data_IF_671492100987
#
_entry.id   IF_671492100987
#
_cell.length_a   1.000
_cell.length_b   1.000
_cell.length_c   1.000
_cell.angle_alpha   90.00
_cell.angle_beta   90.00
_cell.angle_gamma   90.00
#
_symmetry.space_group_name_H-M   'P 1'
#
loop_
_entity.id
_entity.type
_entity.pdbx_description
1 polymer ?
#
# COMPACT_ATOMS: atom_id res chain seq x y z
N UNK A 1 15.15 -37.45 -33.76
CA UNK A 1 13.58 -37.39 -33.51
C UNK A 1 13.60 -36.88 -31.94
N UNK A 2 13.66 -35.31 -31.65
CA UNK A 2 13.15 -34.67 -30.65
C UNK A 2 11.89 -34.43 -30.28
N UNK A 3 10.71 -35.81 -29.86
CA UNK A 3 9.67 -35.65 -29.65
C UNK A 3 9.60 -34.07 -28.52
N UNK A 4 8.78 -32.72 -28.82
CA UNK A 4 8.42 -31.78 -28.31
C UNK A 4 7.28 -32.20 -27.05
N UNK A 5 7.78 -31.96 -26.00
CA UNK A 5 6.48 -32.25 -24.66
C UNK A 5 6.14 -31.04 -24.71
N UNK A 6 4.74 -30.88 -25.38
CA UNK A 6 4.09 -29.55 -25.12
C UNK A 6 3.38 -29.59 -24.06
N UNK A 7 4.24 -28.75 -22.85
CA UNK A 7 3.50 -28.39 -22.03
C UNK A 7 2.29 -27.16 -22.25
N UNK A 8 1.20 -28.23 -22.24
CA UNK A 8 -0.39 -27.34 -22.50
C UNK A 8 -0.72 -26.63 -21.22
N UNK A 9 0.03 -25.50 -21.21
CA UNK A 9 -0.87 -24.25 -20.57
C UNK A 9 -2.19 -24.04 -21.01
N UNK A 10 -2.82 -24.75 -20.41
CA UNK A 10 -4.01 -24.48 -19.76
C UNK A 10 -4.11 -23.02 -19.33
N UNK A 11 -4.64 -22.18 -20.21
CA UNK A 11 -4.75 -20.63 -19.57
C UNK A 11 -5.65 -20.53 -18.63
N UNK A 12 -5.08 -20.11 -17.35
CA UNK A 12 -5.79 -19.72 -16.33
C UNK A 12 -6.72 -18.40 -16.66
N UNK A 13 -8.13 -18.48 -16.47
CA UNK A 13 -8.32 -17.57 -16.74
C UNK A 13 -8.45 -16.27 -15.76
N UNK A 14 -6.83 -15.97 -15.50
CA UNK A 14 -6.76 -14.71 -14.97
C UNK A 14 -5.62 -13.81 -15.57
N UNK A 15 -5.46 -13.96 -16.97
CA UNK A 15 -5.35 -12.81 -17.93
C UNK A 15 -5.66 -11.16 -17.83
N UNK A 16 -7.08 -11.01 -17.14
CA UNK A 16 -7.75 -10.08 -16.89
C UNK A 16 -7.65 -9.24 -15.16
N UNK A 17 -7.57 -9.87 -14.30
CA UNK A 17 -7.65 -8.69 -13.31
C UNK A 17 -6.15 -7.89 -12.81
N UNK A 18 -6.23 -6.47 -12.64
CA UNK A 18 -5.25 -5.65 -12.49
C UNK A 18 -5.14 -5.02 -11.61
N UNK A 19 -4.28 -4.91 -10.82
CA UNK A 19 -3.87 -4.33 -9.78
C UNK A 19 -2.86 -2.97 -9.45
N UNK A 20 -2.99 -2.00 -8.65
CA UNK A 20 -2.25 -1.07 -8.54
C UNK A 20 -2.61 -1.09 -6.66
N UNK A 21 -0.70 -1.51 -6.17
CA UNK A 21 -0.94 -1.66 -5.22
C UNK A 21 -0.35 -0.19 -4.92
N UNK A 22 -1.61 0.56 -3.77
CA UNK A 22 -1.11 2.22 -3.70
C UNK A 22 -0.18 2.19 -2.22
N UNK A 23 0.04 1.04 -1.25
CA UNK A 23 0.96 1.31 -0.26
C UNK A 23 1.84 -0.23 -0.39
N UNK A 24 3.14 -0.06 -0.67
CA UNK A 24 4.11 -0.72 -0.25
C UNK A 24 5.25 -0.66 -0.20
N UNK A 25 6.20 -0.90 1.22
CA UNK A 25 7.06 -0.16 1.77
C UNK A 25 8.63 -1.29 0.90
N UNK A 26 8.67 -1.16 -0.20
CA UNK A 26 9.23 -1.83 -0.86
C UNK A 26 11.12 -1.01 -0.30
N UNK A 27 11.39 0.07 0.19
CA UNK A 27 12.78 -0.05 0.64
C UNK A 27 13.04 -0.65 1.87
N UNK A 28 12.25 -1.65 2.57
CA UNK A 28 11.90 -2.45 3.89
C UNK A 28 13.58 -3.15 3.34
N UNK A 29 14.52 -3.29 4.55
CA UNK A 29 15.64 -4.52 4.08
C UNK A 29 15.46 -6.05 4.22
N UNK A 30 13.73 -6.43 4.07
CA UNK A 30 13.86 -7.42 4.60
C UNK A 30 13.15 -8.05 2.74
N UNK A 31 12.97 -7.50 1.91
CA UNK A 31 13.02 -7.37 0.94
C UNK A 31 14.50 -7.27 0.12
N UNK A 32 15.30 -7.56 0.61
CA UNK A 32 16.54 -7.44 -0.02
C UNK A 32 17.30 -8.49 0.96
N UNK A 33 16.85 -9.52 1.83
CA UNK A 33 17.24 -10.50 2.83
C UNK A 33 17.96 -10.04 4.36
N UNK A 34 17.91 -8.84 4.34
CA UNK A 34 18.78 -8.12 5.42
C UNK A 34 17.75 -8.31 6.75
N UNK A 35 17.88 -9.00 7.58
CA UNK A 35 16.81 -8.78 8.68
C UNK A 35 17.51 -8.52 10.37
N UNK A 36 17.53 -7.46 11.04
CA UNK A 36 18.02 -6.90 11.88
C UNK A 36 19.19 -6.55 12.03
N UNK A 37 19.71 -5.98 10.46
CA UNK A 37 21.02 -5.49 10.17
C UNK A 37 21.59 -6.75 10.01
N UNK A 38 20.89 -7.65 9.61
CA UNK A 38 22.03 -9.11 9.42
C UNK A 38 21.77 -9.14 7.86
N UNK A 39 22.80 -9.67 6.80
CA UNK A 39 21.99 -10.39 5.74
C UNK A 39 21.84 -12.23 6.09
N UNK A 40 20.78 -12.56 6.06
CA UNK A 40 20.05 -13.63 6.41
C UNK A 40 20.06 -14.73 4.88
N UNK A 41 19.58 -14.26 3.98
CA UNK A 41 19.77 -15.12 2.99
C UNK A 41 19.68 -14.15 1.39
N UNK A 42 20.23 -14.51 0.75
CA UNK A 42 20.13 -13.48 -0.89
C UNK A 42 19.68 -12.80 -1.20
N UNK A 43 19.47 -11.94 -1.56
CA UNK A 43 18.48 -10.13 -2.45
C UNK A 43 17.53 -11.40 -3.40
N UNK A 44 16.28 -11.17 -2.74
CA UNK A 44 15.44 -11.53 -3.81
C UNK A 44 14.33 -10.59 -4.51
N UNK A 45 14.61 -9.52 -4.27
CA UNK A 45 13.50 -7.96 -4.62
C UNK A 45 13.42 -8.44 -6.25
N UNK A 46 14.06 -8.84 -7.26
CA UNK A 46 13.30 -9.30 -8.68
C UNK A 46 12.70 -9.87 -8.62
N UNK A 47 12.77 -10.96 -7.64
CA UNK A 47 11.92 -12.30 -8.05
C UNK A 47 10.57 -11.37 -7.48
N UNK A 48 10.65 -11.32 -6.48
CA UNK A 48 9.60 -10.47 -5.36
C UNK A 48 8.22 -9.69 -6.41
N UNK A 49 9.27 -8.68 -7.04
CA UNK A 49 8.60 -7.78 -8.15
C UNK A 49 7.72 -8.60 -9.63
N UNK A 50 8.77 -9.63 -9.76
CA UNK A 50 8.25 -10.81 -10.78
C UNK A 50 7.06 -11.71 -10.28
N UNK A 51 6.62 -12.13 -8.98
CA UNK A 51 5.47 -12.42 -8.44
C UNK A 51 4.50 -11.54 -8.18
N UNK A 52 4.97 -10.15 -8.12
CA UNK A 52 3.80 -9.26 -8.09
C UNK A 52 3.55 -8.68 -9.52
N UNK A 53 4.20 -9.01 -10.45
CA UNK A 53 3.70 -9.61 -11.86
C UNK A 53 2.86 -10.18 -12.45
N UNK A 54 3.37 -11.17 -11.99
CA UNK A 54 2.45 -12.55 -12.16
C UNK A 54 1.20 -12.38 -11.94
N UNK A 55 0.91 -11.82 -10.25
CA UNK A 55 -0.34 -11.89 -9.77
C UNK A 55 -0.97 -10.70 -9.96
N UNK A 56 -0.92 -10.22 -11.11
CA UNK A 56 -1.64 -8.92 -11.99
C UNK A 56 -1.16 -7.73 -11.30
N UNK A 57 -0.37 -7.32 -10.65
CA UNK A 57 0.23 -5.93 -10.04
C UNK A 57 0.79 -5.50 -10.90
N UNK A 58 0.28 -4.18 -12.02
CA UNK A 58 0.60 -3.34 -12.75
C UNK A 58 1.66 -1.85 -12.48
N UNK A 59 1.17 -1.59 -11.31
CA UNK A 59 2.02 -0.69 -11.00
C UNK A 59 1.78 -0.63 -8.87
N UNK A 60 3.27 0.15 -8.57
CA UNK A 60 3.38 -0.41 -7.63
C UNK A 60 3.53 1.37 -7.00
N UNK A 61 2.81 1.69 -6.00
CA UNK A 61 3.49 2.63 -5.06
C UNK A 61 4.11 2.18 -3.66
N UNK A 62 5.62 3.09 -3.67
CA UNK A 62 6.38 2.56 -2.65
C UNK A 62 6.35 3.72 -1.50
N UNK A 63 5.69 3.30 -0.57
CA UNK A 63 5.52 4.69 0.50
C UNK A 63 7.40 4.86 1.21
N UNK A 64 7.23 5.89 1.52
CA UNK A 64 8.63 6.51 1.86
C UNK A 64 7.33 7.52 3.58
N UNK A 65 8.38 7.31 4.29
CA UNK A 65 7.80 8.16 6.16
C UNK A 65 8.70 9.13 6.31
N UNK A 66 10.29 8.90 5.87
CA UNK A 66 10.87 10.10 6.35
C UNK A 66 11.82 10.40 5.03
N UNK A 67 12.40 11.54 5.48
CA UNK A 67 13.39 11.94 3.94
C UNK A 67 14.60 11.45 3.42
N UNK A 68 14.95 10.39 4.79
CA UNK A 68 15.77 9.14 3.81
C UNK A 68 15.25 8.36 3.11
N UNK A 69 14.12 7.84 3.82
CA UNK A 69 13.73 6.82 3.05
C UNK A 69 12.90 7.31 1.60
N UNK A 70 12.66 8.41 1.30
CA UNK A 70 12.28 9.31 0.40
C UNK A 70 13.40 9.33 -0.82
N UNK A 71 14.64 9.27 -0.61
CA UNK A 71 15.86 9.55 -0.77
C UNK A 71 16.43 7.89 -1.66
N UNK A 72 15.63 7.04 -0.97
CA UNK A 72 16.17 5.44 -1.01
C UNK A 72 15.00 4.91 -2.35
N UNK A 73 13.43 5.32 -1.97
CA UNK A 73 12.46 5.14 -2.69
C UNK A 73 12.64 5.42 -3.84
N UNK A 74 12.77 7.44 -4.23
CA UNK A 74 13.62 7.71 -5.43
C UNK A 74 14.40 7.39 -6.15
N UNK A 75 15.22 6.82 -5.86
CA UNK A 75 16.42 6.19 -6.47
C UNK A 75 15.99 4.46 -6.85
N UNK A 76 15.48 3.75 -5.96
CA UNK A 76 14.54 2.71 -6.60
C UNK A 76 13.27 2.88 -7.70
N UNK A 77 12.85 3.60 -7.77
CA UNK A 77 11.68 4.13 -8.82
C UNK A 77 11.88 5.04 -10.03
N UNK A 78 13.27 5.62 -10.04
CA UNK A 78 14.04 6.08 -11.21
C UNK A 78 14.29 4.52 -12.25
N UNK A 79 14.79 3.36 -11.67
CA UNK A 79 14.75 2.32 -12.13
C UNK A 79 13.79 1.22 -12.72
N UNK A 80 12.97 1.43 -12.68
CA UNK A 80 11.37 0.43 -12.77
C UNK A 80 10.65 1.76 -13.01
N UNK A 81 9.87 1.12 -14.25
CA UNK A 81 9.03 1.86 -15.24
C UNK A 81 7.61 2.14 -14.25
N UNK A 82 7.35 0.49 -13.46
CA UNK A 82 5.99 0.33 -12.81
C UNK A 82 5.96 1.10 -11.58
N UNK A 83 7.08 1.18 -10.57
CA UNK A 83 7.41 1.62 -9.36
C UNK A 83 6.62 3.33 -9.09
N UNK A 84 6.15 3.75 -8.62
CA UNK A 84 6.44 4.96 -8.02
C UNK A 84 6.72 5.57 -6.41
N UNK A 85 6.17 6.66 -6.11
CA UNK A 85 6.36 6.76 -4.74
C UNK A 85 5.76 8.13 -4.16
N UNK A 86 5.80 7.91 -2.96
CA UNK A 86 5.11 9.08 -2.07
C UNK A 86 6.23 9.44 -1.25
N UNK A 87 6.21 10.85 -1.27
CA UNK A 87 7.12 11.62 -0.07
C UNK A 87 6.82 12.27 0.91
N UNK A 88 6.55 12.68 2.09
CA UNK A 88 6.45 12.71 3.31
C UNK A 88 7.27 12.03 4.35
N UNK A 89 6.80 12.64 5.57
CA UNK A 89 6.54 12.30 7.35
C UNK A 89 5.82 11.39 7.90
N UNK A 90 6.10 10.01 8.13
CA UNK A 90 5.26 9.54 8.77
C UNK A 90 5.70 10.01 10.16
N UNK A 91 4.36 10.02 11.07
CA UNK A 91 4.19 10.59 11.71
C UNK A 91 4.99 10.46 13.07
N UNK A 92 5.25 8.89 13.06
CA UNK A 92 6.16 8.31 14.06
C UNK A 92 7.55 8.87 13.98
N UNK A 93 7.99 9.64 12.94
CA UNK A 93 8.97 10.03 12.61
C UNK A 93 8.90 11.43 12.32
N UNK A 94 8.30 12.23 13.26
CA UNK A 94 8.25 13.80 12.96
C UNK A 94 9.30 14.22 14.33
N UNK A 95 9.68 13.80 14.87
CA UNK A 95 10.83 13.90 15.59
C UNK A 95 12.02 14.20 14.95
N UNK A 96 12.11 13.71 13.37
CA UNK A 96 13.18 14.16 12.42
C UNK A 96 13.36 15.81 12.33
N UNK A 97 12.34 16.21 12.16
CA UNK A 97 12.17 17.99 12.06
C UNK A 97 13.04 18.47 12.84
N UNK A 98 12.77 17.99 14.56
CA UNK A 98 13.76 18.66 15.78
C UNK A 98 14.67 18.50 15.59
N UNK A 99 15.04 16.95 15.42
CA UNK A 99 16.68 16.64 15.36
C UNK A 99 17.30 16.78 14.30
N UNK A 100 17.10 17.37 13.16
CA UNK A 100 17.46 17.76 11.91
C UNK A 100 18.86 18.90 12.28
N UNK A 101 19.97 18.82 12.07
CA UNK A 101 20.79 19.90 12.42
C UNK A 101 20.44 21.29 11.93
N UNK A 102 19.85 21.58 10.69
CA UNK A 102 19.57 22.92 10.37
C UNK A 102 17.92 23.41 10.95
N UNK A 103 17.35 22.49 11.76
CA UNK A 103 16.12 22.06 12.31
C UNK A 103 14.94 22.04 11.64
N UNK A 104 13.32 22.37 12.02
CA UNK A 104 12.59 22.05 11.19
C UNK A 104 12.25 22.49 9.85
N UNK A 105 12.78 23.53 9.56
CA UNK A 105 12.19 24.38 7.98
C UNK A 105 13.18 23.80 7.31
N UNK A 106 14.62 23.11 7.17
CA UNK A 106 15.62 22.30 6.43
C UNK A 106 15.28 21.59 6.55
N UNK A 107 14.03 20.18 7.48
CA UNK A 107 13.72 19.27 6.98
C UNK A 107 12.99 19.19 5.90
N UNK A 108 11.65 20.31 6.61
CA UNK A 108 10.94 20.13 5.36
C UNK A 108 11.51 20.56 3.87
N UNK A 109 12.15 21.73 4.26
CA UNK A 109 13.15 21.63 2.66
C UNK A 109 13.47 20.50 1.82
N UNK A 110 14.22 20.03 2.45
CA UNK A 110 14.57 18.67 2.01
C UNK A 110 13.59 17.84 1.56
N UNK A 111 12.62 17.62 2.52
CA UNK A 111 11.29 16.61 1.56
C UNK A 111 10.92 17.39 0.26
N UNK A 112 10.60 18.35 0.22
CA UNK A 112 10.13 19.81 -1.13
C UNK A 112 11.22 18.78 -2.06
N UNK A 113 12.47 19.67 -1.80
CA UNK A 113 13.74 18.77 -3.02
C UNK A 113 14.04 17.61 -3.46
N UNK A 114 12.85 16.48 -2.63
CA UNK A 114 12.93 15.06 -2.96
C UNK A 114 11.50 15.42 -3.96
N UNK A 115 10.70 15.61 -3.13
CA UNK A 115 9.14 15.83 -3.83
C UNK A 115 9.23 15.99 -5.40
N UNK A 116 10.07 16.96 -5.69
CA UNK A 116 10.18 18.25 -6.68
C UNK A 116 11.55 17.98 -7.65
N UNK A 117 11.75 16.75 -7.25
CA UNK A 117 13.24 16.48 -7.82
C UNK A 117 12.90 15.70 -9.71
N UNK A 118 13.18 17.08 -10.55
CA UNK A 118 12.75 16.59 -11.69
C UNK A 118 13.71 15.42 -12.36
N UNK A 119 14.61 14.83 -11.70
CA UNK A 119 15.08 13.62 -12.57
C UNK A 119 14.08 12.45 -12.07
N UNK A 120 13.11 12.58 -11.47
CA UNK A 120 11.93 11.76 -10.96
C UNK A 120 10.67 11.58 -11.73
N UNK A 121 10.59 13.10 -12.38
CA UNK A 121 9.38 13.36 -12.68
C UNK A 121 8.62 12.43 -13.74
N UNK A 122 7.38 12.54 -12.34
CA UNK A 122 5.57 11.49 -12.78
C UNK A 122 6.11 10.28 -11.66
N UNK A 123 7.42 10.00 -11.22
CA UNK A 123 7.37 8.87 -10.08
C UNK A 123 6.97 9.34 -8.75
N UNK A 124 6.78 10.38 -8.08
CA UNK A 124 6.25 11.02 -7.00
C UNK A 124 4.79 11.51 -7.21
N UNK A 125 3.77 9.85 -6.79
CA UNK A 125 2.90 10.44 -7.16
C UNK A 125 1.67 11.30 -5.61
N UNK A 126 2.27 10.94 -4.61
CA UNK A 126 1.33 11.46 -3.44
C UNK A 126 2.67 12.71 -2.29
N UNK A 127 1.81 13.19 -1.43
CA UNK A 127 2.28 13.53 -0.56
C UNK A 127 2.08 12.37 1.01
N UNK A 128 2.93 11.80 1.67
CA UNK A 128 2.72 11.23 2.33
C UNK A 128 3.73 10.32 2.27
N UNK A 129 3.71 8.97 3.27
CA UNK A 129 2.91 9.10 4.57
C UNK A 129 2.94 10.16 5.05
N UNK A 130 1.89 10.85 5.69
CA UNK A 130 1.99 11.47 6.84
C UNK A 130 0.23 11.73 7.59
N UNK A 131 0.33 12.30 8.65
CA UNK A 131 -0.85 12.18 9.99
C UNK A 131 -0.62 12.04 11.04
N UNK A 132 -1.17 11.35 11.83
CA UNK A 132 -1.37 11.37 13.43
C UNK A 132 -0.53 10.18 14.16
N UNK A 133 0.41 10.06 14.31
CA UNK A 133 1.20 8.49 14.87
C UNK A 133 0.42 7.92 16.07
N UNK A 134 1.22 6.90 16.39
CA UNK A 134 1.66 5.89 16.40
C UNK A 134 0.46 4.58 16.49
N UNK A 135 -0.87 4.69 16.45
CA UNK A 135 -1.47 3.95 16.32
C UNK A 135 -3.27 4.19 15.60
N UNK A 136 -3.27 5.46 14.82
CA UNK A 136 -4.25 5.52 13.39
C UNK A 136 -4.00 6.49 12.71
N UNK A 137 -4.28 5.95 11.27
CA UNK A 137 -4.33 6.54 9.94
C UNK A 137 -3.49 7.59 9.25
N UNK A 138 -3.07 7.02 8.77
CA UNK A 138 -1.83 8.20 7.73
C UNK A 138 -2.89 8.64 6.31
N UNK A 139 -2.44 9.85 6.00
CA UNK A 139 -3.15 10.07 5.05
C UNK A 139 -2.25 10.08 3.53
N UNK A 140 -2.60 9.72 2.59
CA UNK A 140 -2.15 9.94 1.36
C UNK A 140 -2.31 10.94 0.72
N UNK A 141 -1.73 12.18 0.91
CA UNK A 141 -2.86 13.52 0.08
C UNK A 141 -2.17 13.73 -1.10
N UNK A 142 -2.32 14.04 -2.26
CA UNK A 142 -2.42 14.58 -3.60
C UNK A 142 -2.23 15.71 -3.57
N UNK A 143 -1.03 16.46 -3.07
CA UNK A 143 -1.11 17.88 -3.01
C UNK A 143 -0.01 17.88 -4.14
N UNK A 144 -1.26 18.86 -5.03
CA UNK A 144 -0.70 20.07 -6.01
C UNK A 144 0.02 21.39 -5.33
N UNK A 145 1.54 21.02 -5.02
CA UNK A 145 2.42 22.42 -4.92
C UNK A 145 2.22 23.09 -4.14
N UNK A 146 2.47 23.36 -2.91
CA UNK A 146 2.64 24.61 -2.23
C UNK A 146 1.69 25.52 -2.03
N UNK A 147 1.52 25.36 -0.50
CA UNK A 147 1.39 27.17 0.11
C UNK A 147 0.70 26.93 1.63
N UNK A 148 1.67 26.79 3.04
CA UNK A 148 1.64 28.01 3.34
C UNK A 148 2.17 27.44 5.04
N UNK A 149 2.98 28.40 5.66
CA UNK A 149 3.08 28.04 6.97
C UNK A 149 1.96 28.25 7.63
N UNK A 150 2.02 27.86 8.66
CA UNK A 150 1.72 28.07 10.23
C UNK A 150 1.11 27.59 11.52
N UNK A 151 1.97 27.19 12.62
CA UNK A 151 1.03 27.13 13.93
C UNK A 151 1.77 25.71 15.00
N UNK A 152 2.02 26.16 15.94
CA UNK A 152 1.96 25.25 16.80
C UNK A 152 1.02 24.81 17.38
N UNK A 153 0.53 23.37 17.56
CA UNK A 153 -0.71 22.65 18.54
C UNK A 153 -0.78 21.61 19.53
N UNK A 154 -0.96 22.21 20.78
CA UNK A 154 -0.68 20.96 22.03
C UNK A 154 -2.51 20.28 21.95
N UNK A 155 -2.07 19.27 22.51
CA UNK A 155 -2.57 18.07 22.01
C UNK A 155 -3.31 17.52 22.86
N UNK A 156 -5.09 17.01 22.25
CA UNK A 156 -6.16 15.94 22.82
C UNK A 156 -6.83 15.69 21.78
N UNK A 157 -7.59 14.68 21.62
CA UNK A 157 -8.44 13.56 20.57
C UNK A 157 -8.01 12.99 19.53
N UNK A 158 -7.64 12.19 18.78
CA UNK A 158 -6.89 11.86 17.65
C UNK A 158 -7.41 11.84 16.64
N UNK A 159 -8.41 10.83 15.58
CA UNK A 159 -9.26 11.23 14.33
C UNK A 159 -9.83 12.53 14.14
N UNK A 160 -10.48 12.58 15.45
CA UNK A 160 -11.31 14.24 15.31
C UNK A 160 -9.97 15.54 14.84
N UNK A 161 -8.75 15.12 14.84
CA UNK A 161 -7.60 16.07 14.55
C UNK A 161 -7.15 15.80 13.38
N UNK A 162 -7.17 14.65 12.75
CA UNK A 162 -6.91 14.44 11.55
C UNK A 162 -8.16 15.16 10.51
N UNK A 163 -9.40 14.54 11.34
CA UNK A 163 -10.70 14.96 9.95
C UNK A 163 -10.49 16.97 10.45
N UNK A 164 -10.16 17.79 11.67
CA UNK A 164 -10.13 18.92 11.90
C UNK A 164 -9.04 19.67 10.86
N UNK A 165 -7.79 18.78 10.83
CA UNK A 165 -6.75 19.52 9.97
C UNK A 165 -7.22 18.75 8.31
N UNK A 166 -7.66 18.12 7.94
CA UNK A 166 -8.72 17.86 6.72
C UNK A 166 -9.16 18.89 6.29
N UNK A 167 -10.40 18.63 7.08
CA UNK A 167 -11.00 20.26 6.93
C UNK A 167 -10.56 21.65 7.23
N UNK A 168 -9.38 22.02 8.28
CA UNK A 168 -9.06 23.26 8.09
C UNK A 168 -8.20 23.38 6.97
N UNK A 169 -7.62 22.46 5.97
CA UNK A 169 -7.00 22.54 5.01
C UNK A 169 -7.62 21.70 3.79
N UNK A 170 -8.79 21.41 3.59
CA UNK A 170 -9.35 21.34 2.35
C UNK A 170 -9.17 21.95 1.45
N UNK A 171 -9.37 22.72 1.46
CA UNK A 171 -9.11 23.73 -0.02
C UNK A 171 -7.44 24.12 -0.31
N UNK A 172 -6.70 23.47 -0.01
CA UNK A 172 -5.33 22.92 0.06
C UNK A 172 -4.60 21.52 -1.13
N UNK A 173 -5.52 20.72 -0.74
CA UNK A 173 -5.30 19.23 -1.55
C UNK A 173 -6.81 18.73 -2.03
N UNK A 174 -6.70 18.56 -3.74
CA UNK A 174 -7.64 17.96 -4.49
C UNK A 174 -8.39 16.83 -3.79
N UNK A 175 -7.50 15.54 -3.89
CA UNK A 175 -7.73 14.70 -2.99
C UNK A 175 -7.49 14.00 -2.13
N UNK A 176 -7.41 12.85 -1.59
CA UNK A 176 -6.68 12.21 -0.24
C UNK A 176 -7.30 11.12 -0.25
N UNK A 177 -6.58 10.08 0.32
CA UNK A 177 -6.85 8.41 0.90
C UNK A 177 -6.19 8.18 1.69
N UNK A 178 -7.04 7.85 2.62
CA UNK A 178 -6.80 7.59 4.28
C UNK A 178 -6.07 6.01 3.54
N UNK A 179 -5.15 5.47 4.18
CA UNK A 179 -5.02 3.98 3.59
C UNK A 179 -4.99 3.42 4.98
N UNK A 180 -4.35 1.75 4.67
CA UNK A 180 -4.59 0.80 6.02
C UNK A 180 -5.65 0.90 6.67
N UNK A 181 -6.58 1.21 5.94
CA UNK A 181 -7.73 1.97 7.68
C UNK A 181 -8.40 0.81 8.57
N UNK A 182 -8.25 0.52 10.06
CA UNK A 182 -8.34 0.06 10.95
C UNK A 182 -9.70 0.83 12.18
N UNK A 183 -10.08 1.75 11.58
CA UNK A 183 -11.10 2.57 12.30
C UNK A 183 -12.78 2.40 12.48
N UNK A 184 -13.35 2.62 13.63
CA UNK A 184 -14.57 1.68 13.09
C UNK A 184 -15.37 2.63 12.47
N UNK A 185 -16.43 2.00 12.00
CA UNK A 185 -18.04 3.00 11.32
C UNK A 185 -18.16 4.16 11.37
N UNK A 186 -18.25 4.63 12.27
CA UNK A 186 -18.46 6.13 12.90
C UNK A 186 -17.19 6.97 11.99
N UNK A 187 -15.89 6.60 12.22
CA UNK A 187 -14.64 7.05 11.85
C UNK A 187 -14.73 7.12 10.51
N UNK A 188 -14.83 5.60 9.65
CA UNK A 188 -14.94 5.52 8.43
C UNK A 188 -16.13 6.77 7.53
N UNK A 189 -17.22 6.41 8.21
CA UNK A 189 -18.72 7.52 7.66
C UNK A 189 -17.79 9.04 7.62
N UNK A 190 -17.45 9.39 8.60
CA UNK A 190 -16.69 10.40 8.35
C UNK A 190 -15.75 11.05 7.38
N UNK A 191 -14.62 9.79 7.17
CA UNK A 191 -13.72 10.01 6.25
C UNK A 191 -14.32 10.15 4.85
N UNK A 192 -15.38 8.89 4.71
CA UNK A 192 -16.20 9.43 3.16
C UNK A 192 -16.82 10.81 3.20
N UNK A 193 -17.15 11.50 4.11
CA UNK A 193 -18.22 12.20 4.17
C UNK A 193 -17.22 13.93 3.62
N UNK A 194 -15.67 13.51 3.56
CA UNK A 194 -15.14 14.64 3.18
C UNK A 194 -14.50 13.68 1.66
N UNK A 195 -15.23 13.40 1.15
CA UNK A 195 -14.45 12.74 -0.12
C UNK A 195 -13.31 11.68 0.05
N UNK A 196 -12.96 11.36 0.74
CA UNK A 196 -11.55 10.65 1.25
C UNK A 196 -12.07 9.51 0.91
N UNK A 197 -10.95 8.63 -0.26
CA UNK A 197 -10.75 7.11 -0.52
C UNK A 197 -10.48 6.48 0.64
N UNK A 198 -10.40 5.18 0.64
CA UNK A 198 -9.90 4.27 1.85
C UNK A 198 -9.36 3.26 1.07
N UNK A 199 -7.87 3.10 1.58
CA UNK A 199 -7.04 1.64 1.46
C UNK A 199 -7.20 0.90 2.40
N UNK A 200 -7.95 -0.59 1.72
CA UNK A 200 -8.20 -1.85 2.81
C UNK A 200 -6.50 -2.56 2.23
N UNK A 201 -6.04 -3.35 3.71
CA UNK A 201 -5.21 -4.40 3.50
C UNK A 201 -5.15 -5.55 4.73
N UNK A 202 -5.00 -6.40 4.77
CA UNK A 202 -5.33 -7.75 5.97
C UNK A 202 -4.59 -6.65 7.29
N UNK A 203 -4.21 -6.11 7.34
CA UNK A 203 -4.74 -5.17 8.41
C UNK A 203 -6.21 -4.68 8.91
N UNK A 204 -6.46 -4.41 7.78
CA UNK A 204 -8.11 -3.82 8.00
C UNK A 204 -9.02 -4.91 7.94
N UNK A 205 -8.90 -6.17 7.86
CA UNK A 205 -9.42 -7.28 7.89
C UNK A 205 -9.19 -8.23 9.24
N UNK A 206 -8.35 -8.08 10.24
CA UNK A 206 -7.93 -9.03 11.08
C UNK A 206 -9.78 -9.57 11.98
N UNK A 207 -10.36 -8.20 12.63
CA UNK A 207 -11.38 -8.83 13.44
C UNK A 207 -12.92 -8.75 12.54
N UNK A 208 -13.63 -9.23 12.89
CA UNK A 208 -14.78 -9.23 12.65
C UNK A 208 -15.95 -7.87 12.73
N UNK A 209 -15.00 -6.44 13.27
CA UNK A 209 -15.58 -5.28 13.36
C UNK A 209 -14.91 -4.51 12.08
N UNK A 210 -13.25 -5.19 11.38
CA UNK A 210 -13.23 -4.27 10.78
C UNK A 210 -13.29 -5.03 9.13
N UNK A 211 -13.95 -6.17 9.39
CA UNK A 211 -14.66 -7.17 8.31
C UNK A 211 -16.22 -5.92 8.12
N UNK A 212 -17.13 -5.59 9.04
CA UNK A 212 -18.14 -4.61 8.75
C UNK A 212 -17.56 -3.37 8.35
N UNK A 213 -16.84 -3.01 8.78
CA UNK A 213 -16.15 -1.72 8.55
C UNK A 213 -15.92 -1.68 6.64
N UNK A 214 -14.73 -2.48 6.12
CA UNK A 214 -14.56 -3.09 5.23
C UNK A 214 -15.97 -2.96 4.05
N UNK A 215 -16.53 -3.78 4.56
CA UNK A 215 -18.32 -3.97 3.53
C UNK A 215 -19.14 -2.55 3.68
N UNK A 216 -18.83 -1.67 4.77
CA UNK A 216 -19.65 -0.24 4.30
C UNK A 216 -18.92 0.51 3.45
N UNK A 217 -17.62 0.34 3.03
CA UNK A 217 -16.89 1.75 2.51
C UNK A 217 -17.63 1.66 1.15
N UNK A 218 -17.82 2.98 1.08
CA UNK A 218 -18.14 2.83 -0.56
C UNK A 218 -17.55 2.53 -1.75
N UNK A 219 -18.18 1.70 -3.19
CA UNK A 219 -16.98 1.11 -3.73
C UNK A 219 -16.22 2.42 -5.00
N UNK A 220 -16.93 3.57 -5.06
CA UNK A 220 -16.21 4.45 -5.79
C UNK A 220 -14.98 5.41 -4.97
N UNK A 221 -15.12 4.87 -3.81
CA UNK A 221 -13.98 5.33 -2.87
C UNK A 221 -13.05 4.31 -2.03
N UNK A 222 -13.01 3.02 -3.11
CA UNK A 222 -12.73 2.30 -2.47
C UNK A 222 -11.10 1.88 -2.96
N UNK A 223 -10.06 1.55 -2.02
CA UNK A 223 -8.64 1.08 -2.82
C UNK A 223 -8.49 -0.24 -1.88
N UNK A 224 -7.21 -0.86 -2.85
CA UNK A 224 -6.51 -1.76 -1.83
C UNK A 224 -4.83 -1.85 -2.01
N UNK A 225 -4.37 -2.71 -0.69
CA UNK A 225 -2.85 -2.21 -0.90
C UNK A 225 -2.46 -3.57 -0.18
N UNK A 226 -1.36 -3.76 0.37
CA UNK A 226 -1.06 -5.12 1.00
C UNK A 226 0.13 -4.53 2.13
N UNK A 227 0.43 -3.45 2.13
CA UNK A 227 1.52 -2.80 3.16
C UNK A 227 2.53 -3.54 3.66
N UNK A 228 3.37 -4.28 2.22
CA UNK A 228 4.23 -5.27 2.42
C UNK A 228 5.67 -4.52 2.81
N UNK A 229 6.40 -5.45 3.72
CA UNK A 229 5.94 -6.55 4.00
C UNK A 229 5.37 -6.94 5.40
N UNK A 230 4.18 -6.15 5.93
CA UNK A 230 3.09 -6.16 7.08
C UNK A 230 1.93 -7.07 6.42
N UNK A 231 1.30 -6.55 6.97
CA UNK A 231 -0.50 -6.87 7.46
C UNK A 231 -0.65 -7.98 6.57
N UNK A 232 0.02 -9.37 6.48
CA UNK A 232 -0.19 -10.81 6.08
C UNK A 232 -1.75 -10.89 6.68
N UNK A 233 -2.81 -11.69 5.98
CA UNK A 233 -3.92 -12.12 6.22
C UNK A 233 -3.41 -13.49 6.97
N UNK A 234 -3.68 -13.68 8.28
CA UNK A 234 -3.31 -15.01 8.88
C UNK A 234 -4.51 -15.56 9.36
N UNK A 235 -4.20 -17.25 9.89
CA UNK A 235 -5.58 -18.32 10.12
C UNK A 235 -6.27 -17.61 11.41
N UNK A 236 -5.42 -16.92 11.75
CA UNK A 236 -6.33 -16.09 13.26
C UNK A 236 -7.53 -14.98 12.87
N UNK A 237 -6.91 -14.70 12.09
CA UNK A 237 -7.96 -13.50 11.45
C UNK A 237 -9.08 -13.94 10.75
N UNK A 238 -10.05 -13.21 10.92
CA UNK A 238 -11.68 -13.10 10.69
C UNK A 238 -11.68 -13.44 9.25
N UNK A 239 -10.81 -12.53 8.43
CA UNK A 239 -11.23 -12.73 6.66
C UNK A 239 -10.43 -13.65 6.39
N UNK A 240 -9.63 -14.79 7.06
CA UNK A 240 -9.32 -16.03 6.57
C UNK A 240 -10.12 -16.91 5.92
N UNK A 241 -11.30 -17.17 6.99
CA UNK A 241 -12.61 -18.24 6.28
C UNK A 241 -13.14 -18.06 5.10
N UNK A 242 -12.62 -16.34 5.14
CA UNK A 242 -13.13 -15.94 3.19
C UNK A 242 -11.93 -16.46 2.27
N UNK A 243 -10.97 -16.93 2.48
CA UNK A 243 -9.89 -17.71 1.27
C UNK A 243 -10.56 -19.11 1.44
N UNK A 244 -11.19 -20.01 1.21
CA UNK A 244 -11.56 -21.26 1.03
C UNK A 244 -11.54 -21.28 -0.61
N UNK A 245 -11.58 -22.44 -0.62
CA UNK A 245 -11.69 -23.27 -2.15
C UNK A 245 -12.83 -22.65 -2.99
N UNK A 246 -14.36 -22.31 -2.51
CA UNK A 246 -15.02 -22.15 -2.96
C UNK A 246 -15.08 -20.24 -3.52
N UNK A 247 -14.45 -19.90 -2.89
CA UNK A 247 -14.57 -18.22 -3.02
C UNK A 247 -12.82 -17.64 -3.84
N UNK A 248 -11.87 -18.47 -3.45
CA UNK A 248 -10.62 -18.49 -4.21
C UNK A 248 -10.13 -19.78 -4.43
N UNK A 249 -9.83 -20.54 -5.72
CA UNK A 249 -9.50 -21.43 -6.32
C UNK A 249 -8.17 -22.00 -5.63
N UNK A 250 -7.68 -23.47 -5.41
CA UNK A 250 -6.39 -23.56 -5.14
C UNK A 250 -5.44 -22.72 -6.08
N UNK A 251 -5.14 -23.05 -7.23
CA UNK A 251 -4.41 -22.18 -8.41
C UNK A 251 -4.27 -20.36 -7.80
N UNK A 252 -5.58 -19.70 -7.74
CA UNK A 252 -5.09 -18.54 -7.75
C UNK A 252 -4.63 -17.82 -6.29
N UNK A 253 -5.00 -19.50 -5.29
CA UNK A 253 -4.36 -19.22 -3.75
C UNK A 253 -2.51 -19.54 -4.04
N UNK A 254 -2.35 -20.14 -5.16
CA UNK A 254 -0.79 -20.52 -5.18
C UNK A 254 -0.14 -18.68 -5.92
N UNK A 255 -1.38 -18.48 -6.63
CA UNK A 255 -0.62 -17.25 -7.40
C UNK A 255 -0.90 -16.09 -6.56
N UNK A 256 -2.01 -16.23 -5.64
CA UNK A 256 -1.55 -14.66 -4.50
C UNK A 256 -0.66 -14.81 -2.99
N UNK A 257 -0.70 -16.10 -2.84
CA UNK A 257 0.65 -16.86 -1.73
C UNK A 257 1.28 -17.75 -2.12
N UNK A 258 1.99 -17.57 -3.23
CA UNK A 258 3.29 -18.53 -3.38
C UNK A 258 3.52 -19.20 -2.48
N UNK A 259 4.49 -20.57 -2.45
CA UNK A 259 4.98 -21.45 -1.30
C UNK A 259 5.87 -20.04 -0.74
N UNK A 260 5.92 -20.89 0.47
CA UNK A 260 7.00 -19.59 1.49
C UNK A 260 8.15 -20.61 2.17
N UNK A 261 9.17 -20.26 2.13
CA UNK A 261 10.16 -20.71 3.29
C UNK A 261 10.64 -20.19 4.44
N UNK A 262 10.91 -20.37 5.59
CA UNK A 262 11.33 -19.78 6.66
C UNK A 262 12.66 -18.94 6.26
N UNK A 263 13.28 -17.79 6.47
CA UNK A 263 14.22 -17.25 6.20
C UNK A 263 15.47 -18.07 6.51
N UNK A 264 16.06 -18.30 6.92
CA UNK A 264 16.60 -19.33 7.18
C UNK A 264 16.85 -20.73 6.67
N UNK A 265 16.14 -21.15 5.83
CA UNK A 265 15.91 -21.75 4.87
C UNK A 265 15.32 -21.37 3.52
N UNK A 266 15.92 -20.10 3.11
CA UNK A 266 15.50 -19.58 1.87
C UNK A 266 15.12 -20.21 0.77
N UNK A 267 14.89 -20.18 -0.03
CA UNK A 267 14.80 -20.68 -1.32
C UNK A 267 14.54 -19.62 -2.56
N UNK A 268 15.28 -19.78 -3.53
CA UNK A 268 14.77 -18.59 -4.42
C UNK A 268 13.98 -19.07 -5.29
N UNK A 269 12.86 -18.11 -5.70
CA UNK A 269 11.72 -18.07 -6.62
C UNK A 269 10.65 -18.22 -5.27
N UNK A 270 10.86 -18.80 -3.97
CA UNK A 270 9.77 -18.98 -3.08
C UNK A 270 9.77 -17.56 -2.37
N UNK A 271 8.05 -17.53 -1.59
CA UNK A 271 8.54 -16.30 -0.89
C UNK A 271 8.70 -16.74 0.60
N UNK A 272 8.78 -15.57 1.32
CA UNK A 272 9.78 -15.62 2.72
C UNK A 272 8.35 -15.67 3.50
N UNK A 273 8.96 -16.92 4.64
CA UNK A 273 7.56 -16.82 5.49
C UNK A 273 7.16 -15.48 6.69
N UNK A 274 6.02 -15.30 6.49
CA UNK A 274 5.57 -13.73 7.90
C UNK A 274 6.39 -12.61 6.71
N UNK A 275 7.00 -12.68 5.62
CA UNK A 275 7.53 -11.49 5.13
C UNK A 275 5.79 -11.12 3.94
N UNK A 276 5.33 -10.25 4.10
CA UNK A 276 3.97 -10.04 3.19
C UNK A 276 5.09 -9.59 1.81
N UNK A 277 3.89 -9.63 0.67
CA UNK A 277 4.65 -9.14 -0.60
C UNK A 277 3.21 -8.76 -1.23
N UNK A 278 3.76 -7.72 -2.22
CA UNK A 278 2.20 -7.16 -3.42
C UNK A 278 1.71 -8.15 -3.93
N UNK A 279 2.22 -9.50 -4.01
CA UNK A 279 1.32 -10.41 -5.00
C UNK A 279 -0.04 -10.63 -4.03
N UNK A 280 0.35 -10.76 -2.54
CA UNK A 280 -0.97 -10.82 -1.74
C UNK A 280 -1.89 -10.08 -1.88
N UNK A 281 -2.17 -8.68 -2.74
CA UNK A 281 -3.47 -7.86 -2.31
C UNK A 281 -4.43 -8.71 -3.71
N UNK A 282 -4.33 -9.79 -3.91
CA UNK A 282 -5.78 -10.74 -4.77
C UNK A 282 -6.21 -11.33 -3.35
N UNK A 283 -5.17 -11.41 -2.34
CA UNK A 283 -5.79 -12.06 -1.46
C UNK A 283 -6.77 -10.66 -0.52
N UNK A 284 -6.52 -9.66 -0.61
CA UNK A 284 -7.72 -8.51 0.20
C UNK A 284 -8.81 -8.30 -0.94
N UNK A 285 -8.93 -8.76 -2.14
CA UNK A 285 -9.70 -8.24 -3.41
C UNK A 285 -11.08 -9.32 -2.76
N UNK A 286 -10.55 -10.82 -2.77
CA UNK A 286 -11.25 -12.20 -2.58
C UNK A 286 -11.60 -11.42 -1.34
N UNK A 287 -11.33 -11.48 -0.18
CA UNK A 287 -12.05 -10.92 1.31
C UNK A 287 -13.01 -10.21 0.83
N UNK A 288 -12.36 -9.23 0.46
CA UNK A 288 -13.67 -7.97 0.06
C UNK A 288 -14.78 -8.26 -1.11
N UNK A 289 -14.63 -8.94 -2.02
CA UNK A 289 -15.39 -9.63 -2.60
C UNK A 289 -16.66 -10.72 -2.13
N UNK A 290 -15.65 -11.23 -1.21
CA UNK A 290 -17.07 -11.89 -0.15
C UNK A 290 -17.48 -12.10 0.62
N UNK A 291 -17.80 -10.61 1.45
CA UNK A 291 -17.89 -10.13 2.59
C UNK A 291 -19.12 -9.07 2.06
N UNK A 292 -18.49 -8.38 0.60
CA UNK A 292 -19.55 -7.87 0.06
C UNK A 292 -20.53 -8.42 -1.03
N UNK A 293 -20.61 -9.86 -1.08
CA UNK A 293 -21.24 -10.69 -2.05
C UNK A 293 -21.36 -10.58 -3.77
N UNK A 294 -20.40 -9.57 -3.61
CA UNK A 294 -19.81 -9.38 -5.49
C UNK A 294 -18.95 -10.24 -5.91
N UNK A 295 -19.05 -10.09 -7.68
CA UNK A 295 -17.85 -10.46 -8.27
C UNK A 295 -16.65 -10.10 -8.10
N UNK A 296 -15.54 -10.41 -8.07
CA UNK A 296 -14.07 -9.85 -7.84
C UNK A 296 -13.66 -9.25 -8.75
N UNK A 297 -13.67 -10.22 -10.35
CA UNK A 297 -13.51 -9.41 -11.31
C UNK A 297 -14.03 -8.08 -11.19
N UNK A 298 -15.35 -7.67 -11.49
CA UNK A 298 -15.74 -6.65 -11.37
C UNK A 298 -15.73 -5.50 -10.35
N UNK A 299 -15.33 -6.37 -9.19
CA UNK A 299 -14.78 -5.54 -7.90
C UNK A 299 -13.33 -5.35 -8.12
N UNK A 300 -12.55 -5.99 -8.94
CA UNK A 300 -10.93 -5.99 -9.31
C UNK A 300 -10.96 -4.25 -10.41
N UNK A 301 -11.79 -4.63 -11.34
CA UNK A 301 -11.69 -3.26 -12.50
C UNK A 301 -12.05 -2.05 -11.79
N UNK A 302 -13.20 -2.36 -10.61
CA UNK A 302 -13.86 -0.77 -10.19
C UNK A 302 -12.37 -0.31 -9.05
N UNK A 303 -12.01 -1.02 -8.58
CA UNK A 303 -11.10 -0.21 -7.56
C UNK A 303 -9.73 -0.36 -8.23
N UNK A 304 -9.17 -0.81 -9.94
CA UNK A 304 -8.24 -0.43 -10.36
C UNK A 304 -8.68 0.90 -11.23
N UNK A 305 -9.58 1.04 -11.84
CA UNK A 305 -10.17 2.35 -11.89
C UNK A 305 -10.05 3.65 -10.83
N UNK A 306 -10.89 3.71 -9.97
CA UNK A 306 -10.73 4.23 -8.47
C UNK A 306 -9.28 4.72 -8.48
N UNK A 307 -7.93 3.98 -8.28
CA UNK A 307 -6.95 4.15 -8.30
C UNK A 307 -6.33 4.80 -9.52
N UNK A 308 -6.29 4.31 -10.62
CA UNK A 308 -5.72 4.93 -11.80
C UNK A 308 -6.35 6.33 -11.92
N UNK A 309 -7.12 6.39 -11.88
CA UNK A 309 -8.17 8.24 -11.70
C UNK A 309 -7.41 8.99 -10.78
N UNK A 310 -6.96 8.30 -9.65
CA UNK A 310 -6.93 9.26 -8.32
C UNK A 310 -5.50 9.53 -8.22
N UNK A 311 -4.58 8.47 -8.58
CA UNK A 311 -2.66 8.78 -8.79
C UNK A 311 -2.49 9.22 -9.92
N UNK A 312 -3.17 8.70 -10.65
CA UNK A 312 -2.33 9.04 -12.21
C UNK A 312 -3.14 9.98 -13.48
N UNK A 313 -4.32 10.45 -13.13
CA UNK A 313 -5.51 11.12 -13.60
C UNK A 313 -5.37 10.85 -15.15
N UNK A 314 -5.44 9.28 -15.57
CA UNK A 314 -5.59 8.38 -16.18
C UNK A 314 -7.00 8.14 -16.26
N UNK A 315 -7.98 8.58 -17.66
CA UNK A 315 -9.66 7.87 -17.61
C UNK A 315 -9.62 6.78 -17.72
#
# INVERSE_FOLDING_TARGET
MTCECGVNKRKIANEEMKFIEIGANLTDPRFRGIYNGKQVHADDFSQMLQRATNAGVERIIVTSGTAHEGIEALQLVKNHDNLFTTIGCHPTRCNEFEENPGGPDQYYQKLLDIATDESAKGKVVAIGECGLGTEFMDILFLYSILSSREENITLTNKLIRIIHMVRKHRDKFTRGVVHSITCDIEEMERAVSLGLHLGINGCSLKTKENLEVARRVPVDLLMIETDAPWCDIRPTHASYSHLNSTTLSKEMMELYQPPSRKKEKFEQGLMVKGRNEPCCIGQVLYVLASIRGTNPETLAEKIYENTRKFFFNEE
#
